data_IF_585993339566
#
_entry.id   IF_585993339566
#
_cell.length_a   1.000
_cell.length_b   1.000
_cell.length_c   1.000
_cell.angle_alpha   90.00
_cell.angle_beta   90.00
_cell.angle_gamma   90.00
#
_symmetry.space_group_name_H-M   'P 1'
#
loop_
_entity.id
_entity.type
_entity.pdbx_description
1 polymer ?
#
# COMPACT_ATOMS: atom_id res chain seq x y z
N UNK A 1 -7.77 -19.86 -1.90
CA UNK A 1 -8.76 -18.70 -0.54
C UNK A 1 -8.06 -17.38 -0.77
N UNK A 2 -8.32 -16.64 -1.47
CA UNK A 2 -7.58 -15.25 -1.24
C UNK A 2 -8.34 -14.69 -0.16
N UNK A 3 -7.31 -14.20 0.74
CA UNK A 3 -7.52 -13.26 1.97
C UNK A 3 -8.59 -12.26 1.26
N UNK A 4 -8.70 -11.70 2.76
CA UNK A 4 -9.32 -10.22 2.22
C UNK A 4 -8.12 -9.18 1.98
N UNK A 5 -8.53 -8.22 0.93
CA UNK A 5 -7.57 -7.45 0.73
C UNK A 5 -7.31 -6.69 1.90
N UNK A 6 -6.15 -6.27 2.59
CA UNK A 6 -5.79 -4.89 3.51
C UNK A 6 -6.26 -4.04 2.90
N UNK A 7 -5.75 -2.02 3.64
CA UNK A 7 -5.87 -1.38 3.82
C UNK A 7 -4.68 -0.95 2.55
N UNK A 8 -3.51 -1.38 3.07
CA UNK A 8 -2.00 -1.14 2.72
C UNK A 8 -2.72 -1.92 0.89
N UNK A 9 -2.76 -2.79 1.16
CA UNK A 9 -3.05 -3.71 -0.64
C UNK A 9 -4.04 -2.59 -1.51
N UNK A 10 -4.87 -2.29 -0.69
CA UNK A 10 -6.11 -1.49 -1.74
C UNK A 10 -5.54 -0.25 -2.09
N UNK A 11 -4.45 0.52 -0.96
CA UNK A 11 -4.02 1.94 -1.39
C UNK A 11 -3.37 1.66 -2.13
N UNK A 12 -2.34 0.70 -1.93
CA UNK A 12 -1.05 0.07 -3.19
C UNK A 12 -1.95 0.02 -4.79
N UNK A 13 -2.73 -0.54 -4.86
CA UNK A 13 -4.03 -0.90 -5.96
C UNK A 13 -3.98 0.63 -6.42
N UNK A 14 -4.71 1.42 -5.47
CA UNK A 14 -5.27 2.60 -6.17
C UNK A 14 -4.20 3.55 -7.05
N UNK A 15 -3.13 3.72 -5.82
CA UNK A 15 -2.06 4.27 -5.80
C UNK A 15 -1.01 4.17 -7.17
N UNK A 16 -0.97 2.74 -7.56
CA UNK A 16 -0.46 2.10 -8.82
C UNK A 16 -1.02 2.69 -10.23
N UNK A 17 -2.82 2.63 -10.01
CA UNK A 17 -3.29 3.49 -10.83
C UNK A 17 -3.52 4.50 -11.22
N UNK A 18 -3.40 5.72 -10.34
CA UNK A 18 -3.54 7.07 -10.53
C UNK A 18 -2.47 7.18 -10.68
N UNK A 19 -0.81 6.92 -10.68
CA UNK A 19 0.47 6.97 -11.11
C UNK A 19 1.16 6.67 -12.31
N UNK A 20 0.44 5.14 -12.34
CA UNK A 20 0.38 4.84 -14.17
C UNK A 20 1.47 3.80 -13.71
N UNK A 21 1.95 3.12 -12.78
CA UNK A 21 3.13 2.74 -12.17
C UNK A 21 2.51 1.16 -11.44
N UNK A 22 2.99 0.12 -11.88
CA UNK A 22 2.90 -1.47 -11.44
C UNK A 22 3.47 -1.71 -10.41
N UNK A 23 4.96 -0.61 -9.62
CA UNK A 23 5.08 -0.93 -8.68
C UNK A 23 5.63 0.24 -8.05
N UNK A 24 5.39 0.20 -6.34
CA UNK A 24 5.58 1.93 -5.50
C UNK A 24 7.04 1.87 -5.01
N UNK A 25 7.49 2.84 -5.22
CA UNK A 25 8.93 3.41 -4.54
C UNK A 25 9.48 3.18 -2.99
N UNK A 26 7.75 3.41 -2.53
CA UNK A 26 7.48 2.99 -1.44
C UNK A 26 7.18 1.92 -0.78
N UNK A 27 6.81 1.85 0.27
CA UNK A 27 6.14 0.92 1.70
C UNK A 27 4.57 1.62 2.04
N UNK A 28 3.52 1.39 1.47
CA UNK A 28 2.48 2.15 2.58
C UNK A 28 2.44 0.82 3.48
N UNK A 29 1.91 2.07 4.87
CA UNK A 29 1.51 1.47 5.92
C UNK A 29 -0.08 2.08 5.97
N UNK A 30 -0.83 1.33 6.25
CA UNK A 30 -2.95 1.51 6.21
C UNK A 30 -3.00 1.76 7.86
N UNK A 31 -3.99 2.58 7.89
CA UNK A 31 -4.40 2.81 8.94
C UNK A 31 -4.67 1.51 10.20
N UNK A 32 -5.27 0.33 9.03
CA UNK A 32 -5.40 -0.89 9.96
C UNK A 32 -3.73 -1.43 10.09
N UNK A 33 -2.67 -0.90 10.22
CA UNK A 33 -1.34 -1.59 10.47
C UNK A 33 -0.97 -2.18 9.72
N UNK A 34 -1.94 -2.34 8.14
CA UNK A 34 -1.09 -3.60 7.59
C UNK A 34 -0.04 -2.75 6.61
N UNK A 35 0.70 -3.28 5.73
CA UNK A 35 1.73 -3.18 5.15
C UNK A 35 1.90 -3.86 3.81
N UNK A 36 2.24 -2.94 3.09
CA UNK A 36 2.46 -3.36 1.70
C UNK A 36 3.50 -2.61 0.79
N UNK A 37 3.94 -3.85 -0.18
CA UNK A 37 5.06 -2.84 -1.40
C UNK A 37 6.37 -3.51 -0.67
N UNK A 38 7.56 -2.70 -1.36
CA UNK A 38 8.45 -3.41 -1.91
C UNK A 38 9.40 -3.74 -0.68
N UNK A 39 9.86 -4.42 -0.33
CA UNK A 39 10.63 -4.85 0.88
C UNK A 39 11.96 -4.13 0.63
N UNK A 40 12.59 -3.29 2.05
CA UNK A 40 13.75 -2.58 2.21
C UNK A 40 13.12 -0.74 1.33
N UNK A 41 12.03 -1.00 0.56
CA UNK A 41 11.76 0.46 0.54
C UNK A 41 11.51 1.43 1.59
N UNK A 42 11.40 2.73 1.73
CA UNK A 42 10.89 3.75 2.49
C UNK A 42 9.29 3.53 2.87
N UNK A 43 8.94 3.55 4.51
CA UNK A 43 7.56 3.72 4.33
C UNK A 43 6.66 5.03 4.37
N UNK A 44 5.78 5.11 3.95
CA UNK A 44 4.89 6.15 3.79
C UNK A 44 3.61 5.53 4.96
N UNK A 45 3.44 6.23 5.84
CA UNK A 45 1.95 6.01 7.06
C UNK A 45 0.66 6.65 6.29
N UNK A 46 -0.34 6.11 6.15
CA UNK A 46 -1.94 6.72 5.40
C UNK A 46 -2.56 6.67 6.74
N UNK A 47 -2.86 8.18 7.10
CA UNK A 47 -3.61 7.65 8.11
C UNK A 47 -4.80 8.28 8.27
N UNK A 48 -5.77 8.09 8.94
CA UNK A 48 -7.61 8.63 9.11
C UNK A 48 -7.41 9.20 10.07
N UNK A 49 -8.13 10.29 10.05
CA UNK A 49 -8.32 11.44 10.94
C UNK A 49 -10.14 10.96 11.37
#
# INVERSE_FOLDING_TARGET
MAGRKTVADRLAEALGAVLGTSELPVRLRGWDGSIAGPAGAPVVAVRSR
#
